data_IF_676921924822
#
_entry.id   IF_676921924822
#
_cell.length_a   1.000
_cell.length_b   1.000
_cell.length_c   1.000
_cell.angle_alpha   90.00
_cell.angle_beta   90.00
_cell.angle_gamma   90.00
#
_symmetry.space_group_name_H-M   'P 1'
#
loop_
_entity.id
_entity.type
_entity.pdbx_description
1 polymer ?
#
# COMPACT_ATOMS: atom_id res chain seq x y z
N UNK A 1 25.90 11.10 -16.99
CA UNK A 1 26.01 10.70 -15.04
C UNK A 1 24.96 10.12 -15.37
N UNK A 2 25.43 8.58 -14.75
CA UNK A 2 24.22 7.67 -14.57
C UNK A 2 23.65 8.02 -13.66
N UNK A 3 21.93 8.07 -13.89
CA UNK A 3 20.53 7.95 -13.37
C UNK A 3 20.71 7.61 -11.99
N UNK A 4 20.83 8.52 -10.76
CA UNK A 4 20.09 8.05 -9.42
C UNK A 4 18.41 7.98 -10.15
N UNK A 5 18.20 6.98 -10.37
CA UNK A 5 16.85 6.24 -10.24
C UNK A 5 16.60 6.37 -8.41
N UNK A 6 16.06 7.56 -8.18
CA UNK A 6 15.27 7.78 -6.59
C UNK A 6 15.06 6.77 -6.35
N UNK A 7 16.09 6.02 -4.72
CA UNK A 7 15.74 5.06 -4.28
C UNK A 7 14.76 5.02 -3.67
N UNK A 8 13.99 5.45 -3.49
CA UNK A 8 12.28 5.89 -3.06
C UNK A 8 11.15 5.29 -4.51
N UNK A 9 11.71 5.31 -5.32
CA UNK A 9 10.81 4.67 -6.26
C UNK A 9 11.36 2.91 -6.54
N UNK A 10 11.88 2.83 -5.76
CA UNK A 10 12.02 1.09 -6.32
C UNK A 10 11.39 0.50 -5.20
N UNK A 11 10.62 -0.40 -6.14
CA UNK A 11 9.41 -1.54 -5.74
C UNK A 11 9.62 -1.47 -4.07
N UNK A 12 10.24 -2.23 -2.73
CA UNK A 12 10.80 -2.58 -1.81
C UNK A 12 10.74 -1.30 -1.26
N UNK A 13 11.63 -0.21 -2.00
CA UNK A 13 11.99 1.08 -0.75
C UNK A 13 10.63 1.74 -1.03
N UNK A 14 9.91 2.15 -2.10
CA UNK A 14 8.69 2.57 -2.03
C UNK A 14 7.72 1.91 -0.62
N UNK A 15 7.55 1.05 -0.44
CA UNK A 15 6.66 0.42 0.55
C UNK A 15 7.38 0.57 2.18
N UNK A 16 8.97 1.17 2.39
CA UNK A 16 9.37 1.32 3.89
C UNK A 16 8.19 1.73 4.57
N UNK A 17 7.09 3.16 4.41
CA UNK A 17 6.68 3.85 5.09
C UNK A 17 5.38 3.26 5.70
N UNK A 18 4.94 2.25 4.63
CA UNK A 18 3.53 1.42 5.64
C UNK A 18 4.56 0.48 6.04
N UNK A 19 5.18 -0.60 5.76
CA UNK A 19 6.02 -1.45 6.30
C UNK A 19 6.80 -1.17 8.18
N UNK A 20 6.88 0.24 7.98
CA UNK A 20 7.53 0.73 9.46
C UNK A 20 6.52 1.39 10.18
N UNK A 21 5.51 1.25 9.79
CA UNK A 21 4.22 2.42 10.45
C UNK A 21 4.22 1.55 11.80
N UNK A 22 4.19 2.39 13.10
CA UNK A 22 3.70 1.70 14.08
C UNK A 22 2.59 0.99 14.34
N UNK A 23 1.98 -0.16 15.37
CA UNK A 23 1.22 -0.74 14.86
C UNK A 23 -0.05 -0.69 15.77
N UNK A 24 0.20 0.43 16.86
CA UNK A 24 -0.70 1.03 17.53
C UNK A 24 -0.70 2.60 17.38
N UNK A 25 -0.23 3.07 15.81
CA UNK A 25 -1.05 4.84 15.61
C UNK A 25 -1.59 4.53 14.31
N UNK A 26 -2.58 4.36 14.23
CA UNK A 26 -3.55 4.62 13.04
C UNK A 26 -3.63 5.77 12.36
N UNK A 27 -2.93 6.64 12.84
CA UNK A 27 -2.64 8.17 12.43
C UNK A 27 -1.12 8.25 11.08
N UNK A 28 -0.38 7.78 12.03
CA UNK A 28 0.90 7.11 11.09
C UNK A 28 0.74 5.98 10.17
N UNK A 29 -0.29 5.47 10.49
CA UNK A 29 -0.55 3.90 9.24
C UNK A 29 -1.03 5.00 7.94
N UNK A 30 -1.80 5.87 8.46
CA UNK A 30 -2.60 7.08 7.46
C UNK A 30 -1.66 8.04 6.73
N UNK A 31 -0.79 8.45 7.40
CA UNK A 31 -0.06 9.38 6.82
C UNK A 31 0.97 8.47 6.00
N UNK A 32 1.52 6.98 6.34
CA UNK A 32 2.23 6.38 5.92
C UNK A 32 1.57 5.96 4.01
N UNK A 33 0.36 5.24 4.08
CA UNK A 33 -0.66 5.38 2.81
C UNK A 33 -0.89 6.26 1.73
N UNK A 34 -0.55 7.32 2.47
CA UNK A 34 -0.60 8.30 1.99
C UNK A 34 0.30 9.16 1.01
N UNK A 35 1.77 8.63 1.73
CA UNK A 35 3.10 8.79 1.03
C UNK A 35 3.67 7.83 -0.03
N UNK A 36 3.59 6.45 0.61
CA UNK A 36 3.26 5.52 -1.14
C UNK A 36 2.13 5.58 -2.07
N UNK A 37 0.98 6.54 -1.83
CA UNK A 37 0.15 5.99 -2.66
C UNK A 37 0.41 7.55 -3.90
N UNK A 38 1.64 8.76 -3.07
CA UNK A 38 1.63 9.81 -3.61
C UNK A 38 3.16 9.44 -4.43
N UNK A 39 4.43 8.37 -4.28
CA UNK A 39 5.25 7.99 -4.71
C UNK A 39 4.59 6.64 -6.04
N UNK A 40 3.61 6.01 -5.75
CA UNK A 40 2.75 4.98 -7.03
C UNK A 40 2.51 6.22 -8.24
N UNK A 41 2.22 7.52 -7.69
CA UNK A 41 1.44 8.60 -8.49
C UNK A 41 2.47 8.98 -9.41
N UNK A 42 3.77 9.27 -8.36
CA UNK A 42 5.15 10.00 -9.13
C UNK A 42 5.90 8.96 -10.12
N UNK A 43 5.70 7.46 -9.83
CA UNK A 43 5.92 6.38 -10.64
C UNK A 43 5.34 6.29 -11.59
N UNK A 44 4.47 6.47 -11.89
CA UNK A 44 2.83 6.33 -13.06
C UNK A 44 2.56 5.12 -12.98
N UNK A 45 3.04 4.33 -11.58
CA UNK A 45 2.38 3.31 -11.38
C UNK A 45 0.97 3.06 -11.93
N UNK A 46 0.37 2.14 -12.63
CA UNK A 46 -1.61 1.81 -13.47
C UNK A 46 -1.87 1.02 -12.21
N UNK A 47 -3.04 1.68 -11.13
CA UNK A 47 -3.97 0.60 -10.72
C UNK A 47 -4.87 -0.01 -11.14
N UNK A 48 -4.89 -1.48 -11.38
CA UNK A 48 -5.98 -2.55 -11.99
C UNK A 48 -6.92 -2.79 -11.04
N UNK A 49 -8.30 -3.04 -11.79
CA UNK A 49 -9.20 -3.42 -10.92
C UNK A 49 -9.11 -5.35 -11.37
N UNK A 50 -10.10 -6.19 -10.70
CA UNK A 50 -10.09 -7.75 -11.07
C UNK A 50 -9.67 -8.07 -12.89
N UNK A 51 -10.25 -7.24 -13.17
CA UNK A 51 -10.20 -7.78 -14.43
C UNK A 51 -9.03 -7.59 -15.46
N UNK A 52 -7.91 -6.60 -14.75
CA UNK A 52 -6.81 -5.93 -15.25
C UNK A 52 -6.94 -4.57 -16.21
N UNK A 53 -8.05 -4.24 -15.63
CA UNK A 53 -8.55 -3.14 -16.88
C UNK A 53 -7.85 -1.79 -15.42
N UNK A 54 -7.68 -0.69 -16.14
CA UNK A 54 -7.51 0.71 -15.36
C UNK A 54 -8.50 1.12 -14.08
N UNK A 55 -8.26 0.82 -13.05
CA UNK A 55 -8.94 1.32 -12.13
C UNK A 55 -9.77 3.06 -11.59
N UNK A 56 -11.31 3.20 -12.38
CA UNK A 56 -11.21 4.12 -12.20
C UNK A 56 -11.74 4.71 -10.75
N UNK A 57 -11.38 5.98 -10.03
CA UNK A 57 -12.32 6.24 -8.83
C UNK A 57 -11.07 5.16 -7.47
N UNK A 58 -10.25 5.03 -7.97
CA UNK A 58 -9.17 4.14 -6.79
C UNK A 58 -8.88 5.03 -5.59
N UNK A 59 -9.04 4.90 -4.72
CA UNK A 59 -8.70 5.35 -3.31
C UNK A 59 -6.86 5.12 -3.11
N UNK A 60 -5.90 5.78 -2.29
CA UNK A 60 -5.37 5.42 -1.84
C UNK A 60 -4.85 4.37 -1.17
N UNK A 61 -5.92 4.02 -0.48
CA UNK A 61 -5.37 3.11 0.13
C UNK A 61 -5.96 1.86 -0.73
N UNK A 62 -6.42 1.45 -1.50
CA UNK A 62 -6.76 0.83 -2.80
C UNK A 62 -5.58 0.52 -3.55
N UNK A 63 -4.57 1.63 -4.13
CA UNK A 63 -3.86 1.50 -4.70
C UNK A 63 -2.65 1.10 -3.90
N UNK A 64 -2.40 1.51 -2.78
CA UNK A 64 -1.22 0.62 -1.56
C UNK A 64 -1.82 -1.08 -1.73
N UNK A 65 -3.07 -1.24 -1.05
CA UNK A 65 -3.54 -2.34 -1.07
C UNK A 65 -3.20 -3.59 -2.40
N UNK A 66 -3.14 -2.74 -3.78
CA UNK A 66 -2.92 -3.36 -4.91
C UNK A 66 -1.40 -3.58 -4.90
N UNK A 67 -0.70 -2.37 -4.59
CA UNK A 67 1.29 -2.80 -4.57
C UNK A 67 1.37 -3.97 -3.89
N UNK A 68 0.83 -3.74 -1.84
CA UNK A 68 1.25 -4.77 -0.80
C UNK A 68 0.67 -6.27 -1.61
N UNK A 69 -0.30 -6.35 -2.33
CA UNK A 69 -0.76 -7.95 -2.83
C UNK A 69 0.06 -8.35 -4.23
N UNK A 70 0.59 -7.49 -4.80
CA UNK A 70 1.95 -7.49 -5.81
C UNK A 70 3.28 -8.07 -5.15
N UNK A 71 3.03 -7.66 -4.25
CA UNK A 71 4.97 -7.97 -3.39
C UNK A 71 4.56 -8.92 -2.73
N UNK A 72 3.39 -9.30 -2.21
CA UNK A 72 3.31 -10.65 -0.95
C UNK A 72 3.34 -11.58 -2.56
N UNK A 73 2.55 -11.64 -3.64
CA UNK A 73 3.05 -12.72 -4.58
C UNK A 73 4.61 -12.60 -5.35
N UNK A 74 5.42 -11.60 -5.20
CA UNK A 74 6.54 -11.42 -5.34
C UNK A 74 7.50 -12.49 -4.47
N UNK A 75 7.08 -12.51 -3.05
CA UNK A 75 7.57 -12.66 -1.87
C UNK A 75 7.40 -14.39 -1.95
N UNK A 76 6.16 -14.72 -2.16
CA UNK A 76 5.62 -15.94 -2.06
C UNK A 76 6.41 -17.51 -3.43
N UNK A 77 6.57 -16.61 -4.39
CA UNK A 77 6.64 -16.57 -5.56
C UNK A 77 8.73 -16.84 -5.18
N UNK A 78 9.46 -15.93 -4.29
CA UNK A 78 11.01 -16.44 -3.84
C UNK A 78 10.88 -17.41 -2.77
N UNK A 79 9.89 -18.15 -2.19
CA UNK A 79 9.80 -18.48 -1.20
C UNK A 79 9.88 -17.65 0.36
N UNK A 80 9.70 -16.70 0.28
CA UNK A 80 9.98 -16.19 1.59
C UNK A 80 8.59 -15.48 2.11
N UNK A 81 7.92 -17.06 2.70
CA UNK A 81 6.97 -17.18 3.59
C UNK A 81 6.35 -16.46 4.77
N UNK A 82 7.12 -16.20 5.43
CA UNK A 82 7.43 -15.43 6.89
C UNK A 82 7.23 -13.94 6.31
N UNK A 83 8.01 -13.28 5.46
CA UNK A 83 7.84 -12.40 5.52
C UNK A 83 6.36 -11.70 4.28
N UNK A 84 6.11 -12.50 3.90
CA UNK A 84 4.99 -12.51 3.07
C UNK A 84 3.70 -12.51 4.03
N UNK A 85 3.99 -13.53 5.08
CA UNK A 85 2.90 -13.45 6.34
C UNK A 85 2.72 -12.24 7.01
N UNK A 86 3.34 -11.31 7.12
CA UNK A 86 3.92 -10.06 7.87
C UNK A 86 2.83 -9.17 6.91
N UNK A 87 2.98 -9.24 5.70
CA UNK A 87 2.64 -8.16 4.84
C UNK A 87 1.51 -8.39 5.07
N UNK A 88 0.58 -9.56 5.17
CA UNK A 88 -0.92 -10.15 5.21
C UNK A 88 -1.15 -9.39 6.18
N UNK A 89 -0.41 -9.55 7.36
CA UNK A 89 -1.69 -8.93 8.70
C UNK A 89 -1.66 -7.32 8.71
N UNK A 90 -0.73 -6.78 7.76
CA UNK A 90 -0.42 -5.32 7.49
C UNK A 90 -1.78 -5.03 6.62
N UNK A 91 -1.62 -5.76 5.44
CA UNK A 91 -3.47 -5.71 4.50
C UNK A 91 -4.74 -6.11 5.17
N UNK A 92 -4.58 -6.63 6.61
CA UNK A 92 -5.60 -6.28 7.27
C UNK A 92 -5.98 -5.63 8.02
N UNK A 93 -4.60 -4.72 8.69
CA UNK A 93 -4.71 -3.62 9.46
C UNK A 93 -5.24 -2.02 8.47
N UNK A 94 -4.68 -2.38 7.56
CA UNK A 94 -5.59 -1.24 6.19
C UNK A 94 -6.92 -1.16 6.59
N UNK A 95 -6.85 -2.61 5.91
CA UNK A 95 -8.47 -2.80 5.80
C UNK A 95 -9.55 -2.58 7.16
N UNK A 96 -8.91 -3.02 8.29
CA UNK A 96 -9.37 -2.55 9.67
C UNK A 96 -9.87 -0.90 9.75
N UNK A 97 -8.62 -0.04 9.36
CA UNK A 97 -8.27 1.34 9.28
C UNK A 97 -9.57 1.71 8.72
N UNK A 98 -9.69 1.24 7.05
CA UNK A 98 -10.58 2.15 6.06
C UNK A 98 -11.97 1.74 6.42
N UNK A 99 -12.39 0.71 7.14
CA UNK A 99 -13.67 0.37 7.81
C UNK A 99 -13.96 0.87 8.78
N UNK A 100 -13.27 1.44 9.99
CA UNK A 100 -13.43 2.73 10.78
C UNK A 100 -13.79 4.18 10.55
N UNK A 101 -12.92 4.42 9.60
CA UNK A 101 -12.94 5.75 8.62
C UNK A 101 -14.12 5.72 7.84
N UNK A 102 -14.70 4.61 7.52
CA UNK A 102 -16.25 4.62 6.82
C UNK A 102 -17.24 5.14 7.84
N UNK A 103 -17.33 4.19 8.64
CA UNK A 103 -17.87 4.69 10.15
C UNK A 103 -18.26 5.65 10.59
N UNK A 104 -17.35 6.22 10.74
CA UNK A 104 -16.98 7.61 11.43
C UNK A 104 -17.85 8.52 10.58
N UNK A 105 -17.51 8.41 9.03
CA UNK A 105 -17.85 9.52 8.08
C UNK A 105 -19.57 8.95 8.08
N UNK A 106 -20.28 8.00 7.68
CA UNK A 106 -21.17 7.73 7.96
C UNK A 106 -22.08 8.61 9.83
N UNK A 107 -21.82 8.52 10.26
CA UNK A 107 -22.58 9.27 11.65
C UNK A 107 -22.12 10.37 11.70
N UNK A 108 -21.37 11.20 11.26
CA UNK A 108 -21.44 13.06 10.69
C UNK A 108 -22.14 13.61 10.07
N UNK A 109 -22.78 12.63 9.11
CA UNK A 109 -23.97 12.78 7.91
C UNK A 109 -25.21 12.62 8.82
#
# INVERSE_FOLDING_TARGET
MAGHLDERLAFPTMLDPVLTAPDDDDAALESAINEVAEALADSGALVLDAFGRPAQGATDEEAVLGLLDTYVRVLLHLGEVEEASTIGDLIDRIHRLDRRRKRRNHRAS
#
